data_IF_993636564888
#
_entry.id   IF_993636564888
#
_cell.length_a   1.000
_cell.length_b   1.000
_cell.length_c   1.000
_cell.angle_alpha   90.00
_cell.angle_beta   90.00
_cell.angle_gamma   90.00
#
_symmetry.space_group_name_H-M   'P 1'
#
loop_
_entity.id
_entity.type
_entity.pdbx_description
1 polymer ?
#
# COMPACT_ATOMS: atom_id res chain seq x y z
N UNK A 1 34.39 -34.94 -43.58
CA UNK A 1 35.39 -34.22 -43.91
C UNK A 1 35.92 -33.86 -42.53
N UNK A 2 36.92 -34.80 -42.07
CA UNK A 2 38.59 -35.56 -42.37
C UNK A 2 39.30 -34.12 -41.93
N UNK A 3 40.11 -35.05 -40.94
CA UNK A 3 41.65 -34.63 -40.59
C UNK A 3 41.48 -33.08 -39.47
N UNK A 4 42.46 -32.90 -39.33
CA UNK A 4 43.84 -33.66 -38.39
C UNK A 4 44.03 -33.28 -36.71
N UNK A 5 44.46 -33.85 -35.98
CA UNK A 5 45.36 -34.16 -35.24
C UNK A 5 46.16 -33.00 -35.04
N UNK A 6 46.13 -32.88 -33.18
CA UNK A 6 46.90 -32.79 -32.74
C UNK A 6 48.35 -31.69 -32.69
N UNK A 7 48.78 -30.79 -32.18
CA UNK A 7 50.10 -30.43 -31.60
C UNK A 7 50.12 -29.51 -30.60
N UNK A 8 50.53 -29.96 -29.17
CA UNK A 8 50.64 -29.29 -27.95
C UNK A 8 52.50 -28.48 -28.10
N UNK A 9 52.07 -26.97 -27.59
CA UNK A 9 53.05 -26.25 -27.82
C UNK A 9 53.70 -26.80 -26.42
N UNK A 10 55.00 -27.66 -27.03
CA UNK A 10 56.20 -27.69 -25.82
C UNK A 10 56.87 -26.60 -25.86
N UNK A 11 57.35 -25.96 -24.70
CA UNK A 11 58.57 -25.18 -24.29
C UNK A 11 59.81 -25.96 -23.71
N UNK A 12 60.61 -26.20 -24.59
CA UNK A 12 61.80 -26.99 -24.54
C UNK A 12 62.23 -27.33 -22.63
N UNK A 13 62.67 -28.29 -22.44
CA UNK A 13 64.13 -28.57 -21.92
C UNK A 13 64.55 -28.00 -20.69
N UNK A 14 63.60 -28.29 -19.39
CA UNK A 14 64.67 -28.53 -18.38
C UNK A 14 66.17 -28.87 -18.49
N UNK A 15 67.50 -28.44 -18.30
CA UNK A 15 68.13 -28.73 -17.87
C UNK A 15 68.50 -29.22 -16.55
N UNK A 16 67.90 -30.53 -16.13
CA UNK A 16 68.40 -30.99 -14.92
C UNK A 16 69.47 -31.92 -14.34
N UNK A 17 70.26 -30.71 -14.29
CA UNK A 17 71.10 -31.01 -13.41
C UNK A 17 71.10 -29.53 -12.55
N UNK A 18 70.33 -30.18 -11.04
CA UNK A 18 70.07 -29.60 -10.14
C UNK A 18 71.12 -30.83 -8.95
N UNK A 19 72.73 -30.24 -9.24
CA UNK A 19 73.82 -31.25 -8.72
C UNK A 19 73.06 -30.99 -7.29
N UNK A 20 73.15 -32.58 -6.62
CA UNK A 20 73.07 -32.60 -5.05
C UNK A 20 74.10 -32.62 -4.61
N UNK A 21 75.05 -31.55 -4.54
CA UNK A 21 76.08 -31.41 -3.84
C UNK A 21 75.68 -31.12 -2.19
N UNK A 22 75.75 -32.39 -1.56
CA UNK A 22 75.44 -31.77 -0.07
C UNK A 22 75.94 -30.47 0.63
N UNK A 23 74.75 -30.08 1.05
CA UNK A 23 75.16 -28.50 2.53
C UNK A 23 75.48 -29.06 3.38
N UNK A 24 77.21 -29.92 3.29
CA UNK A 24 78.16 -29.88 4.14
C UNK A 24 78.09 -28.79 5.05
N UNK A 25 77.26 -28.21 6.11
CA UNK A 25 77.73 -27.70 6.90
C UNK A 25 79.00 -27.61 7.18
N UNK A 26 79.47 -26.28 6.66
CA UNK A 26 80.82 -25.65 6.51
C UNK A 26 80.84 -24.90 7.99
N UNK A 27 81.94 -25.55 9.03
CA UNK A 27 81.81 -24.69 10.28
C UNK A 27 82.70 -23.52 10.01
N UNK A 28 82.00 -22.65 10.05
CA UNK A 28 82.91 -21.77 9.56
C UNK A 28 83.84 -21.33 10.53
N UNK A 29 84.99 -21.83 10.44
CA UNK A 29 86.06 -21.44 11.04
C UNK A 29 86.52 -20.08 11.20
N UNK A 30 86.34 -19.89 12.54
CA UNK A 30 86.42 -18.42 13.12
C UNK A 30 88.05 -17.60 13.19
N UNK A 31 88.21 -17.05 12.24
CA UNK A 31 89.53 -16.67 12.21
C UNK A 31 89.75 -16.11 13.34
N UNK A 32 91.29 -15.70 13.63
CA UNK A 32 91.48 -14.78 15.00
C UNK A 32 91.78 -13.57 14.27
N UNK A 33 90.12 -12.54 14.18
CA UNK A 33 90.33 -11.21 13.85
C UNK A 33 90.53 -10.55 14.92
N UNK A 34 91.49 -9.33 15.16
CA UNK A 34 91.55 -8.23 15.99
C UNK A 34 90.90 -8.53 17.46
N UNK A 35 91.16 -9.62 18.65
CA UNK A 35 90.65 -9.43 19.38
C UNK A 35 90.75 -7.85 20.81
N UNK A 36 89.68 -7.05 20.66
CA UNK A 36 89.89 -6.17 21.19
C UNK A 36 88.85 -6.49 22.98
N UNK A 37 89.98 -6.27 23.26
CA UNK A 37 89.53 -6.57 25.37
C UNK A 37 89.71 -7.73 25.54
N UNK A 38 90.00 -8.86 24.67
CA UNK A 38 90.08 -9.86 24.99
C UNK A 38 88.66 -11.20 24.78
N UNK A 39 87.83 -10.33 24.11
CA UNK A 39 86.82 -10.68 23.67
C UNK A 39 86.51 -11.27 22.21
N UNK A 40 86.29 -12.37 21.43
CA UNK A 40 85.91 -12.96 20.50
C UNK A 40 84.80 -12.27 19.60
N UNK A 41 85.23 -11.69 18.72
CA UNK A 41 83.87 -10.39 17.67
C UNK A 41 81.97 -11.10 18.18
N UNK A 42 82.26 -12.21 17.67
CA UNK A 42 80.94 -12.68 18.06
C UNK A 42 79.98 -12.75 19.06
N UNK A 43 81.35 -12.79 20.32
CA UNK A 43 80.88 -12.15 21.87
C UNK A 43 80.43 -10.76 21.65
N UNK A 44 80.94 -9.75 21.49
CA UNK A 44 80.99 -8.26 20.93
C UNK A 44 79.63 -8.19 20.02
N UNK A 45 79.19 -8.91 19.20
CA UNK A 45 77.99 -8.75 18.75
C UNK A 45 76.74 -9.42 19.27
N UNK A 46 77.23 -10.70 19.75
CA UNK A 46 75.61 -11.04 20.44
C UNK A 46 75.45 -10.12 21.79
N UNK A 47 76.90 -9.39 22.51
CA UNK A 47 76.64 -7.96 23.99
C UNK A 47 75.62 -7.03 22.64
N UNK A 48 75.74 -6.38 21.72
CA UNK A 48 75.13 -5.58 21.27
C UNK A 48 73.41 -5.50 21.11
N UNK A 49 73.38 -7.31 20.45
CA UNK A 49 72.03 -7.80 20.07
C UNK A 49 71.59 -7.75 21.71
N UNK A 50 72.06 -8.22 22.88
CA UNK A 50 71.48 -7.92 24.11
C UNK A 50 71.16 -6.63 24.36
N UNK A 51 71.73 -6.02 24.07
CA UNK A 51 71.98 -4.33 24.41
C UNK A 51 70.38 -3.78 23.58
N UNK A 52 70.86 -4.25 22.43
CA UNK A 52 69.12 -3.68 21.52
C UNK A 52 68.02 -4.39 21.76
N UNK A 53 68.05 -5.82 22.33
CA UNK A 53 67.10 -6.43 22.99
C UNK A 53 66.32 -5.88 24.12
N UNK A 54 67.23 -5.70 24.90
CA UNK A 54 66.98 -5.00 25.97
C UNK A 54 66.75 -3.09 26.21
N UNK A 55 67.07 -2.80 25.50
CA UNK A 55 66.41 -1.59 24.77
C UNK A 55 65.03 -1.64 23.99
N UNK A 56 64.71 -2.42 23.16
CA UNK A 56 63.27 -2.56 22.75
C UNK A 56 62.52 -3.04 23.23
N UNK A 57 62.56 -4.13 24.17
CA UNK A 57 61.57 -4.72 25.04
C UNK A 57 61.77 -3.38 26.76
N UNK A 58 62.60 -2.94 26.93
CA UNK A 58 62.68 -1.92 28.44
C UNK A 58 61.87 -0.80 28.20
N UNK A 59 62.61 -0.08 26.82
CA UNK A 59 62.15 1.60 26.29
C UNK A 59 61.64 1.46 25.39
N UNK A 60 61.78 0.79 24.07
CA UNK A 60 61.13 1.10 23.18
C UNK A 60 59.30 0.07 23.25
N UNK A 61 59.24 -0.71 24.23
CA UNK A 61 57.88 -1.45 24.74
C UNK A 61 57.42 -2.17 23.49
N UNK A 62 58.35 -2.90 22.29
CA UNK A 62 57.98 -3.26 21.28
C UNK A 62 56.37 -4.32 20.87
N UNK A 63 56.72 -4.90 22.88
CA UNK A 63 55.94 -6.48 22.66
C UNK A 63 54.66 -5.52 22.91
N UNK A 64 54.79 -3.90 23.45
CA UNK A 64 53.35 -3.72 23.99
C UNK A 64 52.31 -3.31 22.77
N UNK A 65 52.83 -2.34 21.57
CA UNK A 65 52.58 -2.27 20.32
C UNK A 65 52.11 -2.84 19.31
N UNK A 66 52.36 -4.35 19.91
CA UNK A 66 51.88 -5.34 18.59
C UNK A 66 51.05 -5.95 19.34
N UNK A 67 51.05 -6.13 21.15
CA UNK A 67 49.71 -6.55 21.78
C UNK A 67 48.70 -5.71 21.29
N UNK A 68 48.74 -4.34 21.72
CA UNK A 68 47.51 -3.43 21.52
C UNK A 68 46.98 -3.32 20.06
N UNK A 69 47.93 -3.20 19.00
CA UNK A 69 47.94 -3.47 17.84
C UNK A 69 46.45 -5.14 17.19
N UNK A 70 47.12 -5.89 17.97
CA UNK A 70 46.40 -6.92 18.13
C UNK A 70 44.87 -6.69 19.00
N UNK A 71 44.79 -6.56 19.85
CA UNK A 71 43.68 -6.35 20.54
C UNK A 71 42.92 -5.00 20.36
N UNK A 72 43.30 -3.98 19.56
CA UNK A 72 42.47 -3.16 18.72
C UNK A 72 41.98 -3.75 17.88
N UNK A 73 42.44 -4.06 16.58
CA UNK A 73 41.69 -5.38 15.59
C UNK A 73 40.93 -5.99 16.24
N UNK A 74 41.16 -6.71 17.47
CA UNK A 74 39.96 -7.78 18.24
C UNK A 74 38.91 -6.85 18.48
N UNK A 75 39.13 -5.69 18.93
CA UNK A 75 37.60 -4.95 19.53
C UNK A 75 36.92 -4.33 17.98
N UNK A 76 37.42 -3.84 17.27
CA UNK A 76 36.99 -3.34 15.77
C UNK A 76 36.59 -4.57 14.84
N UNK A 77 37.01 -6.06 15.20
CA UNK A 77 36.01 -7.31 14.74
C UNK A 77 34.88 -6.81 15.42
N UNK A 78 35.05 -7.04 16.53
CA UNK A 78 33.61 -7.17 17.72
C UNK A 78 32.84 -6.38 17.95
N UNK A 79 33.48 -5.08 17.19
CA UNK A 79 32.10 -3.91 16.90
C UNK A 79 31.93 -4.31 15.43
N UNK A 80 31.93 -4.72 14.29
CA UNK A 80 31.60 -4.96 13.51
C UNK A 80 31.02 -6.07 13.09
N UNK A 81 30.98 -7.15 14.58
CA UNK A 81 30.28 -8.34 14.24
C UNK A 81 28.71 -7.90 15.15
N UNK A 82 28.76 -6.90 16.10
CA UNK A 82 27.68 -6.57 16.82
C UNK A 82 27.00 -5.82 16.72
N UNK A 83 27.64 -4.96 15.54
CA UNK A 83 26.86 -3.68 14.43
C UNK A 83 26.22 -4.84 13.35
N UNK A 84 26.68 -5.67 12.60
CA UNK A 84 26.13 -6.50 11.75
C UNK A 84 24.77 -7.55 12.61
N UNK A 85 25.04 -8.06 13.47
CA UNK A 85 24.13 -9.13 14.44
C UNK A 85 22.78 -7.40 14.51
N UNK A 86 23.10 -6.58 15.09
CA UNK A 86 22.29 -5.53 15.33
C UNK A 86 21.23 -5.35 13.82
N UNK A 87 21.97 -4.72 12.67
CA UNK A 87 21.30 -4.27 11.72
C UNK A 87 20.98 -5.75 11.29
N UNK A 88 21.20 -7.54 11.52
CA UNK A 88 20.17 -8.24 10.92
C UNK A 88 18.85 -8.31 11.89
N UNK A 89 18.87 -7.84 13.47
CA UNK A 89 17.79 -8.26 13.73
C UNK A 89 16.97 -6.59 13.64
N UNK A 90 17.45 -5.54 13.22
CA UNK A 90 16.38 -4.76 12.50
C UNK A 90 16.07 -5.20 11.46
N UNK A 91 16.87 -5.64 10.67
CA UNK A 91 16.02 -6.11 9.20
C UNK A 91 15.15 -7.36 9.38
N UNK A 92 15.69 -8.31 10.31
CA UNK A 92 14.46 -9.71 10.42
C UNK A 92 12.91 -8.66 11.07
N UNK A 93 13.28 -8.12 12.10
CA UNK A 93 12.07 -6.83 12.72
C UNK A 93 11.31 -6.59 11.69
N UNK A 94 11.47 -5.50 10.83
CA UNK A 94 11.07 -4.38 9.48
C UNK A 94 10.43 -5.52 8.77
N UNK A 95 10.94 -7.02 8.54
CA UNK A 95 10.55 -8.13 8.12
C UNK A 95 9.08 -8.15 7.95
N UNK A 96 9.15 -8.30 9.62
CA UNK A 96 8.18 -9.35 10.27
C UNK A 96 6.95 -7.97 10.27
N UNK A 97 7.25 -6.77 10.35
CA UNK A 97 6.64 -5.53 10.46
C UNK A 97 5.90 -5.75 9.55
N UNK A 98 6.54 -5.41 7.93
CA UNK A 98 6.12 -5.43 7.01
C UNK A 98 4.95 -6.88 6.29
N UNK A 99 5.10 -7.90 7.07
CA UNK A 99 4.51 -9.24 6.58
C UNK A 99 3.29 -8.90 7.05
N UNK A 100 3.64 -8.29 8.26
CA UNK A 100 1.98 -8.15 9.60
C UNK A 100 1.51 -7.35 8.77
N UNK A 101 1.60 -5.87 8.20
CA UNK A 101 0.97 -4.76 7.76
C UNK A 101 0.27 -5.46 6.33
N UNK A 102 1.18 -6.28 5.71
CA UNK A 102 0.62 -6.98 4.60
C UNK A 102 -0.29 -7.29 4.52
N UNK A 103 -0.74 -8.44 5.51
CA UNK A 103 -1.26 -9.47 5.96
C UNK A 103 -3.06 -8.50 6.75
N UNK A 104 -2.28 -7.66 7.26
CA UNK A 104 -3.04 -6.82 8.12
C UNK A 104 -4.49 -5.54 6.67
N UNK A 105 -3.40 -5.40 6.02
CA UNK A 105 -3.59 -4.82 4.38
C UNK A 105 -4.90 -5.04 3.91
N UNK A 106 -4.55 -6.65 3.49
CA UNK A 106 -5.53 -7.54 2.90
C UNK A 106 -6.89 -8.18 3.71
N UNK A 107 -6.91 -8.11 4.58
CA UNK A 107 -7.76 -8.42 5.70
C UNK A 107 -8.52 -6.95 5.79
N UNK A 108 -8.02 -6.21 5.56
CA UNK A 108 -8.51 -4.74 5.67
C UNK A 108 -9.40 -4.46 4.62
N UNK A 109 -8.59 -4.54 3.51
CA UNK A 109 -9.37 -4.76 1.99
C UNK A 109 -10.81 -5.62 2.23
N UNK A 110 -10.20 -6.81 2.59
CA UNK A 110 -11.33 -7.83 2.65
C UNK A 110 -12.94 -6.76 3.25
N UNK A 111 -12.58 -6.53 4.72
CA UNK A 111 -13.96 -5.90 5.70
C UNK A 111 -14.09 -4.96 4.76
N UNK A 112 -13.21 -4.12 4.16
CA UNK A 112 -13.93 -2.62 3.66
C UNK A 112 -14.61 -3.12 2.41
N UNK A 113 -13.74 -4.45 1.30
CA UNK A 113 -15.14 -5.10 -0.10
C UNK A 113 -16.67 -5.48 0.23
N UNK A 114 -16.15 -5.90 1.99
CA UNK A 114 -17.51 -6.83 2.10
C UNK A 114 -18.96 -5.51 2.90
N UNK A 115 -18.12 -4.93 3.54
CA UNK A 115 -19.18 -2.96 4.25
C UNK A 115 -18.96 -3.20 2.92
N UNK A 116 -18.82 -2.76 1.99
CA UNK A 116 -19.26 -1.90 0.54
C UNK A 116 -20.14 -2.60 -0.24
N UNK A 117 -20.26 -3.97 -0.45
CA UNK A 117 -21.07 -4.91 -0.85
C UNK A 117 -22.76 -4.72 0.28
N UNK A 118 -22.48 -4.61 1.22
CA UNK A 118 -23.25 -4.86 2.35
C UNK A 118 -23.95 -3.58 2.23
N UNK A 119 -23.39 -2.16 2.18
CA UNK A 119 -23.98 -0.79 2.23
C UNK A 119 -24.27 -0.16 0.67
N UNK A 120 -24.06 -1.23 -0.59
CA UNK A 120 -24.63 -1.32 -1.79
C UNK A 120 -25.98 -1.86 -1.39
N UNK A 121 -26.03 -2.95 -1.48
CA UNK A 121 -27.29 -3.58 -0.91
C UNK A 121 -28.39 -3.05 -0.30
N UNK A 122 -28.11 -2.48 0.79
CA UNK A 122 -28.41 -0.95 1.78
C UNK A 122 -29.15 0.01 0.67
N UNK A 123 -28.38 0.51 0.43
CA UNK A 123 -28.66 1.36 -0.86
C UNK A 123 -29.78 1.06 -1.77
N UNK A 124 -29.58 0.19 -2.46
CA UNK A 124 -30.31 -0.88 -3.33
C UNK A 124 -31.87 -0.58 -3.02
N UNK A 125 -31.95 -1.55 -1.81
CA UNK A 125 -33.41 -1.51 -0.96
C UNK A 125 -33.94 -0.54 -0.38
N UNK A 126 -33.46 0.25 -0.08
CA UNK A 126 -33.52 1.65 0.22
C UNK A 126 -34.15 2.64 -0.88
N UNK A 127 -33.83 2.53 -2.20
CA UNK A 127 -33.95 3.75 -3.31
C UNK A 127 -34.77 2.59 -4.19
N UNK A 128 -35.01 1.18 -3.93
CA UNK A 128 -36.34 0.75 -4.20
C UNK A 128 -37.65 1.22 -3.52
N UNK A 129 -37.16 0.89 -2.14
CA UNK A 129 -38.48 1.58 -0.92
C UNK A 129 -39.10 3.12 -1.07
N UNK A 130 -38.09 3.69 -1.82
CA UNK A 130 -38.01 5.46 -1.40
C UNK A 130 -39.21 5.45 -2.87
N UNK A 131 -38.03 4.42 -4.21
CA UNK A 131 -39.28 4.81 -5.30
C UNK A 131 -40.50 4.28 -5.15
N UNK A 132 -41.33 3.00 -4.62
CA UNK A 132 -42.73 2.50 -4.51
C UNK A 132 -43.03 3.65 -3.69
N UNK A 133 -42.81 4.14 -2.64
CA UNK A 133 -42.96 5.15 -2.04
C UNK A 133 -43.92 6.24 -2.75
N UNK A 134 -42.76 6.84 -3.49
CA UNK A 134 -42.94 8.45 -4.57
C UNK A 134 -43.70 7.90 -5.48
N UNK A 135 -43.63 6.50 -6.19
CA UNK A 135 -44.97 6.18 -7.34
C UNK A 135 -46.28 6.14 -6.33
N UNK A 136 -46.09 5.75 -5.28
CA UNK A 136 -47.66 5.76 -4.70
C UNK A 136 -48.70 6.81 -4.05
N UNK A 137 -47.32 7.65 -4.04
CA UNK A 137 -47.78 9.48 -3.22
C UNK A 137 -48.51 9.74 -5.07
N UNK A 138 -47.25 9.61 -6.07
CA UNK A 138 -47.96 10.35 -7.36
C UNK A 138 -49.46 9.86 -8.00
N UNK A 139 -49.68 8.29 -7.81
CA UNK A 139 -50.57 7.74 -7.63
C UNK A 139 -52.10 8.37 -7.02
N UNK A 140 -51.87 8.21 -6.03
CA UNK A 140 -52.38 8.88 -4.98
C UNK A 140 -53.01 10.34 -5.62
N UNK A 141 -52.08 11.23 -6.14
CA UNK A 141 -52.10 12.72 -5.98
C UNK A 141 -52.68 12.73 -7.40
N UNK A 142 -53.20 11.86 -8.36
CA UNK A 142 -53.26 11.90 -9.91
C UNK A 142 -55.03 11.14 -9.47
N UNK A 143 -55.26 10.10 -8.76
CA UNK A 143 -56.83 9.52 -8.21
C UNK A 143 -57.51 10.94 -7.58
N UNK A 144 -56.76 11.59 -6.84
CA UNK A 144 -57.16 12.43 -6.12
C UNK A 144 -57.79 14.07 -7.18
N UNK A 145 -56.62 14.30 -7.91
CA UNK A 145 -56.94 14.80 -9.10
C UNK A 145 -58.34 14.75 -9.86
N UNK A 146 -58.29 13.49 -10.26
CA UNK A 146 -59.34 12.76 -11.10
C UNK A 146 -60.66 12.73 -10.40
N UNK A 147 -60.65 12.25 -9.06
CA UNK A 147 -61.73 12.25 -8.32
C UNK A 147 -62.54 13.98 -8.21
N UNK A 148 -61.57 15.11 -8.36
CA UNK A 148 -61.62 16.22 -7.99
C UNK A 148 -62.24 16.74 -9.37
N UNK A 149 -61.70 16.44 -10.38
CA UNK A 149 -62.07 16.79 -11.95
C UNK A 149 -63.70 15.67 -12.39
N UNK A 150 -63.78 15.10 -12.15
CA UNK A 150 -64.87 14.36 -12.24
C UNK A 150 -66.05 14.83 -11.49
N UNK A 151 -65.80 15.16 -9.96
CA UNK A 151 -66.91 16.07 -9.33
C UNK A 151 -67.28 17.04 -9.97
N UNK A 152 -66.22 18.12 -10.84
CA UNK A 152 -66.36 19.32 -11.38
C UNK A 152 -67.25 18.80 -12.63
N UNK A 153 -66.89 18.39 -13.22
CA UNK A 153 -67.54 18.01 -14.58
C UNK A 153 -68.89 17.66 -14.44
N UNK A 154 -69.13 16.68 -13.18
CA UNK A 154 -70.31 16.25 -12.55
C UNK A 154 -71.73 17.92 -12.57
N UNK A 155 -70.85 18.17 -11.97
CA UNK A 155 -72.00 19.27 -11.20
C UNK A 155 -72.07 20.60 -12.82
N UNK A 156 -71.08 20.83 -13.42
CA UNK A 156 -71.10 21.67 -14.77
C UNK A 156 -71.80 20.96 -15.59
N UNK A 157 -72.16 19.87 -15.91
CA UNK A 157 -73.15 18.69 -16.42
C UNK A 157 -74.12 18.83 -15.82
N UNK A 158 -74.76 18.98 -14.66
CA UNK A 158 -75.38 19.54 -14.41
C UNK A 158 -76.26 20.93 -14.29
N UNK A 159 -75.58 22.02 -14.31
CA UNK A 159 -75.24 23.39 -14.56
C UNK A 159 -75.65 23.37 -16.39
N UNK A 160 -75.29 22.87 -16.94
CA UNK A 160 -75.46 22.95 -18.02
C UNK A 160 -77.11 22.41 -18.94
N UNK A 161 -77.16 21.45 -18.16
CA UNK A 161 -78.68 20.49 -18.30
C UNK A 161 -79.99 21.27 -17.25
N UNK A 162 -79.92 21.92 -16.58
CA UNK A 162 -80.58 23.15 -15.78
C UNK A 162 -80.92 24.30 -16.89
N UNK A 163 -79.39 25.15 -17.37
CA UNK A 163 -79.95 26.36 -18.65
C UNK A 163 -80.45 25.82 -19.13
N UNK A 164 -80.09 24.21 -20.21
CA UNK A 164 -80.61 23.97 -21.18
C UNK A 164 -82.24 23.79 -21.14
N UNK A 165 -82.35 23.22 -20.20
CA UNK A 165 -84.10 22.84 -19.71
C UNK A 165 -85.07 24.40 -19.51
N UNK A 166 -84.00 25.26 -18.51
CA UNK A 166 -84.84 26.45 -18.11
C UNK A 166 -85.20 27.07 -20.05
N UNK A 167 -83.95 27.29 -20.62
CA UNK A 167 -83.95 27.91 -22.19
C UNK A 167 -85.11 27.17 -22.89
N UNK A 168 -85.72 26.02 -22.64
CA UNK A 168 -86.61 25.23 -23.89
C UNK A 168 -87.98 25.51 -22.96
N UNK A 169 -88.18 25.65 -21.63
CA UNK A 169 -89.05 25.97 -20.82
C UNK A 169 -89.28 27.45 -21.23
N UNK A 170 -88.83 28.16 -21.23
CA UNK A 170 -89.25 29.97 -21.40
C UNK A 170 -89.39 29.98 -22.89
N UNK A 171 -88.86 29.20 -23.76
CA UNK A 171 -89.26 29.23 -25.35
C UNK A 171 -90.84 28.57 -25.30
N UNK A 172 -90.71 27.33 -24.79
CA UNK A 172 -91.97 26.69 -24.73
C UNK A 172 -93.16 27.63 -24.46
N UNK A 173 -92.91 28.35 -23.07
CA UNK A 173 -93.83 29.64 -22.45
C UNK A 173 -93.91 30.52 -23.27
N UNK A 174 -93.21 31.15 -24.43
CA UNK A 174 -92.92 32.06 -25.23
C UNK A 174 -94.25 31.51 -26.25
N UNK A 175 -93.93 30.66 -27.20
CA UNK A 175 -94.77 29.59 -27.82
C UNK A 175 -96.18 29.91 -27.62
N UNK A 176 -96.22 29.39 -26.55
CA UNK A 176 -97.50 29.05 -26.09
C UNK A 176 -98.62 30.19 -25.32
N UNK A 177 -97.86 31.59 -25.18
CA UNK A 177 -98.23 31.92 -23.71
C UNK A 177 -99.58 33.37 -24.59
N UNK A 178 -100.78 33.22 -24.49
CA UNK A 178 -101.79 33.92 -24.74
C UNK A 178 -102.29 34.90 -23.71
N UNK A 179 -102.87 35.57 -23.97
CA UNK A 179 -103.39 36.85 -22.88
C UNK A 179 -104.83 36.05 -21.90
N UNK A 180 -104.96 34.94 -22.37
CA UNK A 180 -106.09 34.62 -21.28
C UNK A 180 -105.01 33.49 -20.03
N UNK A 181 -103.86 33.05 -20.56
CA UNK A 181 -103.05 33.00 -19.82
C UNK A 181 -102.66 34.19 -18.55
N UNK A 182 -101.96 35.18 -19.17
CA UNK A 182 -101.87 36.42 -18.91
C UNK A 182 -102.29 36.62 -17.60
N UNK A 183 -103.73 36.75 -17.65
CA UNK A 183 -105.21 37.04 -17.12
C UNK A 183 -105.21 36.13 -16.18
N UNK A 184 -105.20 34.61 -16.32
CA UNK A 184 -105.46 33.58 -14.91
C UNK A 184 -104.24 33.47 -14.06
N UNK A 185 -103.24 34.32 -14.28
CA UNK A 185 -102.03 33.86 -13.99
C UNK A 185 -101.79 35.53 -12.36
N UNK A 186 -102.18 36.60 -13.14
CA UNK A 186 -102.77 38.27 -12.46
C UNK A 186 -103.91 37.74 -11.42
N UNK A 187 -104.89 37.31 -12.03
CA UNK A 187 -106.03 36.65 -11.08
C UNK A 187 -105.19 36.16 -9.68
N UNK A 188 -104.46 35.14 -10.60
CA UNK A 188 -103.91 33.91 -9.23
C UNK A 188 -102.96 34.54 -7.82
N UNK A 189 -102.15 35.71 -8.44
CA UNK A 189 -100.82 36.22 -7.94
C UNK A 189 -101.77 37.33 -6.58
N UNK A 190 -102.76 38.19 -7.56
CA UNK A 190 -103.75 38.47 -6.44
C UNK A 190 -104.31 38.11 -5.34
N UNK A 191 -104.86 36.84 -6.07
CA UNK A 191 -105.26 35.93 -4.61
C UNK A 191 -104.29 35.42 -3.60
N UNK A 192 -102.97 35.25 -3.88
CA UNK A 192 -101.72 34.89 -2.92
C UNK A 192 -101.36 35.71 -2.10
N UNK A 193 -102.02 36.92 -2.43
CA UNK A 193 -101.45 38.20 -1.57
C UNK A 193 -102.69 38.68 -0.84
#
# INVERSE_FOLDING_TARGET
>A
MANSAATAPAPAAMPAEVDHSAHTGTAVEHAPGPELLGLQPFQWVSISMAVLLLIAFGVAKVHKTIAGGLDSKIAQIKQNLDEAKLLRAEAEALRDEYAAKIAGAEKDAEALLANARTEAGNIVTKAEADATATIARREKMASDKIAAAERAAIDDLRAQAAAASAAGAAALIADRHDAAADKALVDQAIAVL
#
